data_IF_653642803415
#
_entry.id   IF_653642803415
#
_cell.length_a   1.000
_cell.length_b   1.000
_cell.length_c   1.000
_cell.angle_alpha   90.00
_cell.angle_beta   90.00
_cell.angle_gamma   90.00
#
_symmetry.space_group_name_H-M   'P 1'
#
loop_
_entity.id
_entity.type
_entity.pdbx_description
1 polymer ?
#
# COMPACT_ATOMS: atom_id res chain seq x y z
N UNK A 1 42.11 -1.74 61.39
CA UNK A 1 41.28 -0.71 60.29
C UNK A 1 41.03 -0.71 58.82
N UNK A 2 39.78 -1.66 58.23
CA UNK A 2 39.48 -2.15 57.40
C UNK A 2 39.48 -0.72 56.45
N UNK A 3 40.12 -0.48 55.10
CA UNK A 3 40.06 0.49 54.18
C UNK A 3 39.01 -0.13 53.39
N UNK A 4 37.77 0.09 53.43
CA UNK A 4 36.61 0.15 52.39
C UNK A 4 37.11 0.53 51.46
N UNK A 5 37.43 0.61 50.07
CA UNK A 5 37.68 1.22 49.31
C UNK A 5 36.56 0.98 48.01
N UNK A 6 35.32 2.33 48.20
CA UNK A 6 34.39 2.55 47.59
C UNK A 6 34.57 1.90 46.20
N UNK A 7 34.61 1.45 45.09
CA UNK A 7 34.89 1.30 43.79
C UNK A 7 33.54 2.37 43.18
N UNK A 8 33.40 3.66 43.33
CA UNK A 8 32.65 4.33 42.49
C UNK A 8 32.37 3.66 40.69
N UNK A 9 31.14 2.99 40.85
CA UNK A 9 30.91 2.37 39.43
C UNK A 9 30.82 3.57 38.47
N UNK A 10 31.72 4.05 37.56
CA UNK A 10 31.80 4.71 36.48
C UNK A 10 30.00 4.70 35.54
N UNK A 11 29.45 5.67 35.80
CA UNK A 11 28.80 5.48 34.68
C UNK A 11 28.89 6.10 33.79
N UNK A 12 29.45 4.83 32.53
CA UNK A 12 29.28 5.32 31.09
C UNK A 12 28.84 5.62 30.30
N UNK A 13 28.70 7.19 30.28
CA UNK A 13 27.38 7.44 29.56
C UNK A 13 27.94 7.38 28.02
N UNK A 14 26.80 6.22 27.35
CA UNK A 14 26.66 5.47 26.09
C UNK A 14 26.25 6.62 25.47
N UNK A 15 27.14 7.31 24.67
CA UNK A 15 27.09 8.67 23.73
C UNK A 15 26.40 7.12 22.65
N UNK A 16 24.59 7.49 22.40
CA UNK A 16 24.10 6.70 20.96
C UNK A 16 24.49 6.95 19.57
N UNK A 17 25.27 6.23 19.15
CA UNK A 17 26.39 6.47 18.00
C UNK A 17 25.65 5.41 16.51
N UNK A 18 24.81 4.58 16.85
CA UNK A 18 23.94 4.19 15.66
C UNK A 18 22.40 3.84 15.92
N UNK A 19 21.20 4.24 14.96
CA UNK A 19 20.31 4.43 15.41
C UNK A 19 19.55 3.65 13.97
N UNK A 20 18.72 2.34 14.09
CA UNK A 20 17.95 1.53 13.18
C UNK A 20 16.81 2.44 12.82
N UNK A 21 16.37 2.94 11.46
CA UNK A 21 15.54 2.96 10.58
C UNK A 21 14.69 2.13 10.28
N UNK A 22 13.56 1.58 10.33
CA UNK A 22 12.79 0.72 10.33
C UNK A 22 11.86 0.87 8.71
N UNK A 23 12.38 1.93 8.53
CA UNK A 23 11.55 2.43 6.93
C UNK A 23 12.70 2.50 6.07
N UNK A 24 12.32 2.41 4.88
CA UNK A 24 12.57 2.80 3.25
C UNK A 24 13.43 3.42 3.01
N UNK A 25 15.27 3.52 2.99
CA UNK A 25 16.50 4.85 2.99
C UNK A 25 15.60 5.84 2.24
N UNK A 26 15.39 7.15 2.38
CA UNK A 26 15.15 7.64 1.34
C UNK A 26 16.10 7.94 0.50
N UNK A 27 15.00 8.32 -1.40
CA UNK A 27 15.87 8.38 -2.00
C UNK A 27 16.53 9.89 -2.43
N UNK A 28 16.17 10.52 -1.90
CA UNK A 28 16.94 12.37 -1.54
C UNK A 28 17.65 12.36 -1.14
N UNK A 29 18.82 12.96 -1.18
CA UNK A 29 19.74 13.53 -0.08
C UNK A 29 18.65 14.40 0.80
N UNK A 30 17.57 14.98 0.28
CA UNK A 30 17.24 16.07 0.97
C UNK A 30 16.70 15.57 2.27
N UNK A 31 16.75 14.39 2.42
CA UNK A 31 15.49 14.09 3.84
C UNK A 31 15.67 14.57 5.09
N UNK A 32 14.95 14.72 5.87
CA UNK A 32 15.27 15.13 7.33
C UNK A 32 16.32 14.65 7.98
N UNK A 33 16.26 12.84 7.71
CA UNK A 33 16.86 11.90 8.20
C UNK A 33 18.20 12.57 8.36
N UNK A 34 19.06 12.70 7.02
CA UNK A 34 20.53 12.98 6.27
C UNK A 34 20.94 14.33 7.27
N UNK A 35 19.90 15.32 7.83
CA UNK A 35 20.18 16.35 8.61
C UNK A 35 20.73 16.40 9.47
N UNK A 36 20.11 15.07 10.47
CA UNK A 36 20.07 14.90 11.86
C UNK A 36 21.18 13.73 11.96
N UNK A 37 21.16 13.24 11.37
CA UNK A 37 22.78 12.04 11.43
C UNK A 37 24.21 13.41 11.09
N UNK A 38 23.75 14.08 10.16
CA UNK A 38 24.94 15.02 10.54
C UNK A 38 24.71 16.29 11.43
N UNK A 39 23.79 16.54 11.93
CA UNK A 39 23.70 17.37 13.39
C UNK A 39 24.15 16.76 14.71
N UNK A 40 23.86 15.42 14.94
CA UNK A 40 24.17 15.07 16.04
C UNK A 40 25.09 14.06 16.18
N UNK A 41 25.77 13.81 14.78
CA UNK A 41 26.86 12.60 14.76
C UNK A 41 26.71 11.37 14.73
N UNK A 42 25.68 11.17 14.50
CA UNK A 42 25.24 9.99 14.71
C UNK A 42 24.85 8.83 12.88
N UNK A 43 25.26 7.65 13.64
CA UNK A 43 24.84 6.91 12.13
C UNK A 43 23.60 6.13 12.13
N UNK A 44 22.77 6.31 10.77
CA UNK A 44 21.60 6.04 10.82
C UNK A 44 21.31 4.84 9.72
N UNK A 45 20.93 3.66 10.11
CA UNK A 45 21.01 2.55 9.50
C UNK A 45 19.41 1.90 9.06
N UNK A 46 19.13 1.87 7.60
CA UNK A 46 17.82 2.18 7.46
C UNK A 46 17.52 0.49 6.83
N UNK A 47 16.64 -0.17 7.60
CA UNK A 47 16.32 -1.66 7.37
C UNK A 47 14.88 -1.35 7.20
N UNK A 48 14.19 -1.90 6.07
CA UNK A 48 12.42 -1.87 5.43
C UNK A 48 12.26 -3.25 6.46
N UNK A 49 11.23 -3.37 7.78
CA UNK A 49 11.05 -3.93 8.05
C UNK A 49 9.84 -5.02 7.48
N UNK A 50 8.89 -4.21 6.80
CA UNK A 50 7.74 -4.66 5.33
C UNK A 50 8.27 -4.01 4.44
N UNK A 51 8.33 -5.58 3.20
CA UNK A 51 8.68 -5.57 1.77
C UNK A 51 7.38 -5.62 1.16
N UNK A 52 7.24 -5.02 -0.20
CA UNK A 52 6.20 -5.42 -0.68
C UNK A 52 6.06 -6.18 -2.30
N UNK A 53 6.47 -7.44 -2.27
CA UNK A 53 6.89 -8.44 -3.32
C UNK A 53 5.15 -8.83 -3.72
N UNK A 54 5.13 -8.74 -5.17
CA UNK A 54 4.29 -8.84 -6.20
C UNK A 54 4.30 -10.62 -6.27
N UNK A 55 2.83 -11.14 -6.15
CA UNK A 55 2.85 -12.71 -6.84
C UNK A 55 2.95 -12.78 -8.18
N UNK A 56 3.14 -13.68 -8.32
CA UNK A 56 3.64 -13.74 -9.80
C UNK A 56 2.52 -14.40 -11.12
N UNK A 57 2.36 -13.93 -12.10
CA UNK A 57 1.57 -14.85 -12.93
C UNK A 57 1.16 -16.00 -12.61
N UNK A 58 2.23 -17.32 -12.67
CA UNK A 58 2.36 -18.54 -12.42
C UNK A 58 1.36 -18.68 -11.23
N UNK A 59 1.50 -18.18 -10.06
CA UNK A 59 1.36 -17.60 -8.79
C UNK A 59 -0.57 -17.75 -9.31
N UNK A 60 -0.76 -16.60 -9.66
CA UNK A 60 -2.26 -15.90 -9.41
C UNK A 60 -2.72 -16.94 -10.27
N UNK A 61 -2.58 -17.53 -11.64
CA UNK A 61 -2.97 -18.65 -12.20
C UNK A 61 -3.55 -19.92 -11.42
N UNK A 62 -3.07 -20.02 -10.14
CA UNK A 62 -3.78 -21.63 -9.14
C UNK A 62 -5.19 -20.50 -8.68
N UNK A 63 -4.70 -19.46 -8.23
CA UNK A 63 -6.26 -19.10 -7.68
C UNK A 63 -7.54 -19.05 -8.72
N UNK A 64 -7.20 -19.48 -10.08
CA UNK A 64 -8.35 -20.02 -11.08
C UNK A 64 -9.24 -18.84 -11.06
N UNK A 65 -9.05 -17.26 -11.10
CA UNK A 65 -9.41 -16.24 -10.89
C UNK A 65 -9.45 -15.29 -12.50
N UNK A 66 -10.67 -15.31 -13.06
CA UNK A 66 -10.70 -15.13 -14.32
C UNK A 66 -11.15 -13.17 -14.39
N UNK A 67 -9.79 -12.41 -14.88
CA UNK A 67 -9.83 -11.03 -14.47
C UNK A 67 -10.95 -10.48 -15.16
N UNK A 68 -10.94 -10.83 -16.68
CA UNK A 68 -11.78 -10.42 -17.57
C UNK A 68 -13.59 -10.77 -17.37
N UNK A 69 -13.77 -11.71 -16.38
CA UNK A 69 -14.63 -11.88 -15.65
C UNK A 69 -15.68 -10.51 -15.31
N UNK A 70 -15.16 -9.97 -14.52
CA UNK A 70 -15.10 -8.52 -13.64
C UNK A 70 -15.32 -7.72 -14.38
N UNK A 71 -16.26 -6.57 -14.26
CA UNK A 71 -16.66 -5.46 -14.90
C UNK A 71 -15.96 -4.11 -14.17
N UNK A 72 -15.82 -3.77 -12.07
CA UNK A 72 -15.08 -3.63 -11.72
C UNK A 72 -14.59 -3.72 -10.72
N UNK A 73 -13.25 -2.81 -10.56
CA UNK A 73 -12.35 -2.98 -9.88
C UNK A 73 -12.06 -1.94 -8.57
N UNK A 74 -11.58 -2.78 -7.24
CA UNK A 74 -11.55 -1.29 -6.34
C UNK A 74 -10.26 -1.30 -6.01
N UNK A 75 -9.92 -0.43 -5.78
CA UNK A 75 -8.20 -0.25 -5.14
C UNK A 75 -8.40 0.65 -4.24
N UNK A 76 -7.94 0.66 -3.01
CA UNK A 76 -7.48 1.46 -1.86
C UNK A 76 -5.80 1.65 -1.89
N UNK A 77 -5.19 1.72 -2.79
CA UNK A 77 -3.87 2.28 -2.79
C UNK A 77 -3.28 1.98 -4.27
N UNK A 78 -2.24 2.55 -4.19
CA UNK A 78 -0.92 2.74 -5.21
C UNK A 78 -0.83 1.19 -5.49
N UNK A 79 -0.18 0.84 -4.81
CA UNK A 79 0.47 -0.45 -5.04
C UNK A 79 -0.54 -1.96 -5.65
N UNK A 80 -2.04 -1.52 -4.84
CA UNK A 80 -2.78 -2.37 -5.50
C UNK A 80 -3.07 -1.85 -7.12
N UNK A 81 -2.93 -0.74 -7.81
CA UNK A 81 -2.96 -0.71 -9.14
C UNK A 81 -1.84 -0.82 -9.61
N UNK A 82 -0.48 -0.93 -9.36
CA UNK A 82 0.72 -1.44 -10.25
C UNK A 82 0.76 -2.49 -9.92
N UNK A 83 0.17 -3.67 -8.85
CA UNK A 83 0.20 -5.07 -9.08
C UNK A 83 -1.07 -5.34 -9.81
N UNK A 84 -1.52 -5.03 -10.12
CA UNK A 84 -3.28 -5.32 -10.43
C UNK A 84 -2.82 -5.06 -12.22
N UNK A 85 -2.46 -4.43 -12.50
CA UNK A 85 -2.13 -3.86 -14.00
C UNK A 85 -1.24 -4.60 -14.72
N UNK A 86 0.43 -4.89 -13.49
CA UNK A 86 1.40 -5.88 -13.84
C UNK A 86 0.72 -7.11 -13.95
N UNK A 87 0.02 -7.88 -13.18
CA UNK A 87 -0.30 -9.34 -13.51
C UNK A 87 -1.38 -9.03 -14.86
N UNK A 88 -2.18 -8.14 -15.24
CA UNK A 88 -2.53 -8.10 -16.12
C UNK A 88 -2.11 -7.95 -17.67
N UNK A 89 -0.60 -7.23 -17.69
CA UNK A 89 0.25 -7.25 -18.07
C UNK A 89 0.92 -8.70 -18.67
N UNK A 90 1.51 -9.54 -17.34
CA UNK A 90 2.47 -11.03 -17.52
C UNK A 90 1.55 -11.78 -17.91
N UNK A 91 -0.22 -11.98 -17.87
CA UNK A 91 -0.89 -12.84 -17.86
C UNK A 91 -1.41 -11.91 -19.49
N UNK A 92 -1.36 -11.40 -20.01
CA UNK A 92 -1.36 -10.63 -21.24
C UNK A 92 -3.45 -10.49 -21.36
N UNK A 93 -4.00 -10.11 -20.24
CA UNK A 93 -5.25 -9.83 -19.85
C UNK A 93 -5.20 -8.60 -21.05
N UNK A 94 -6.24 -7.89 -21.69
CA UNK A 94 -6.25 -6.83 -22.13
C UNK A 94 -8.02 -6.48 -21.19
N UNK A 95 -7.64 -5.20 -21.07
CA UNK A 95 -8.93 -4.69 -19.40
C UNK A 95 -9.87 -4.25 -20.88
N UNK A 96 -11.40 -3.94 -20.01
CA UNK A 96 -12.20 -3.46 -21.54
C UNK A 96 -12.02 -1.91 -20.97
N UNK A 97 -12.55 -1.20 -21.65
CA UNK A 97 -12.77 -0.05 -22.26
C UNK A 97 -13.55 0.87 -21.40
N UNK A 98 -14.81 -0.43 -21.01
CA UNK A 98 -15.84 -0.49 -20.48
C UNK A 98 -15.77 -0.37 -18.93
N UNK A 99 -14.50 -1.31 -18.73
CA UNK A 99 -14.40 -1.59 -16.69
C UNK A 99 -14.64 0.05 -15.96
N UNK A 100 -15.15 -0.31 -14.72
CA UNK A 100 -14.88 0.58 -14.03
C UNK A 100 -14.18 0.76 -12.71
N UNK A 101 -13.43 1.91 -12.34
CA UNK A 101 -12.43 1.57 -10.96
C UNK A 101 -13.63 2.49 -9.83
N UNK A 102 -13.01 1.99 -8.92
CA UNK A 102 -13.52 2.55 -7.66
C UNK A 102 -12.03 2.88 -6.59
N UNK A 103 -12.06 4.03 -6.32
CA UNK A 103 -10.69 4.35 -5.51
C UNK A 103 -10.98 4.95 -4.32
N UNK A 104 -10.16 4.30 -2.92
CA UNK A 104 -10.67 5.10 -1.87
C UNK A 104 -10.68 6.37 -1.84
N UNK A 105 -9.43 7.40 -2.77
CA UNK A 105 -9.18 8.55 -2.48
C UNK A 105 -9.17 9.39 -3.77
N UNK A 106 -9.40 10.34 -4.31
CA UNK A 106 -8.46 11.14 -5.09
C UNK A 106 -7.72 10.98 -6.08
N UNK A 107 -6.23 11.22 -4.70
CA UNK A 107 -5.21 10.87 -5.17
C UNK A 107 -5.10 9.35 -5.41
N UNK A 108 -5.59 8.12 -5.52
CA UNK A 108 -5.48 6.96 -6.08
C UNK A 108 -5.95 6.65 -7.40
N UNK A 109 -7.25 7.35 -7.29
CA UNK A 109 -8.37 7.77 -8.57
C UNK A 109 -6.95 8.10 -9.82
N UNK A 110 -6.57 9.35 -9.47
CA UNK A 110 -5.58 10.28 -10.14
C UNK A 110 -4.41 9.66 -10.87
N UNK A 111 -4.26 8.25 -10.16
CA UNK A 111 -2.81 7.56 -10.17
C UNK A 111 -3.20 6.64 -11.24
N UNK A 112 -4.51 6.27 -11.46
CA UNK A 112 -4.58 5.34 -12.57
C UNK A 112 -4.46 6.49 -13.85
N UNK A 113 -4.00 7.27 -13.72
CA UNK A 113 -4.15 7.99 -15.78
C UNK A 113 -2.83 7.25 -15.93
N UNK A 114 -2.00 7.03 -15.11
CA UNK A 114 -0.58 6.25 -15.56
C UNK A 114 -0.55 5.08 -16.35
N UNK A 115 -1.66 4.23 -16.26
CA UNK A 115 -2.30 3.09 -16.43
C UNK A 115 -3.55 2.90 -18.09
N UNK A 116 -4.39 4.01 -17.56
CA UNK A 116 -5.71 4.03 -18.67
C UNK A 116 -5.76 5.71 -18.85
N UNK A 117 -6.56 5.60 -19.76
CA UNK A 117 -6.80 6.92 -20.35
C UNK A 117 -8.29 7.23 -19.45
N UNK A 118 -7.65 8.27 -18.08
CA UNK A 118 -9.03 8.77 -17.60
C UNK A 118 -10.47 9.56 -17.93
N UNK A 119 -11.28 8.80 -17.22
CA UNK A 119 -12.54 9.09 -17.82
C UNK A 119 -13.73 8.83 -16.41
N UNK A 120 -14.35 10.39 -16.36
CA UNK A 120 -14.87 10.88 -15.29
C UNK A 120 -16.24 10.20 -14.91
N UNK A 121 -17.40 8.86 -15.92
CA UNK A 121 -17.84 8.33 -16.15
C UNK A 121 -17.69 6.96 -15.91
N UNK A 122 -16.14 7.06 -15.87
CA UNK A 122 -15.60 5.20 -15.30
C UNK A 122 -14.69 5.25 -14.34
N UNK A 123 -13.88 6.32 -13.65
CA UNK A 123 -13.08 6.44 -12.33
C UNK A 123 -14.23 7.12 -11.37
N UNK A 124 -14.24 6.67 -10.14
CA UNK A 124 -14.77 7.11 -9.56
C UNK A 124 -14.12 7.11 -8.11
N UNK A 125 -14.48 8.09 -6.92
CA UNK A 125 -13.52 7.70 -5.83
C UNK A 125 -14.38 8.00 -4.40
N UNK A 126 -13.86 7.94 -3.39
CA UNK A 126 -14.44 8.64 -1.79
C UNK A 126 -14.09 9.86 -1.66
N UNK A 127 -15.40 10.95 -1.61
CA UNK A 127 -14.87 12.28 -1.39
C UNK A 127 -13.94 12.20 -0.04
N UNK A 128 -14.39 11.46 1.10
CA UNK A 128 -13.52 11.79 2.13
C UNK A 128 -12.57 10.78 2.48
N UNK A 129 -12.21 9.91 1.26
CA UNK A 129 -11.03 9.09 1.85
C UNK A 129 -11.20 7.59 2.66
N UNK A 130 -12.92 7.24 3.11
CA UNK A 130 -12.83 6.66 4.03
C UNK A 130 -13.78 5.22 2.76
N UNK A 131 -13.34 4.40 3.62
CA UNK A 131 -14.28 3.01 2.56
C UNK A 131 -16.04 3.57 2.94
N UNK A 132 -16.20 3.75 4.14
CA UNK A 132 -17.83 4.34 3.98
C UNK A 132 -18.24 5.13 2.43
N UNK A 133 -17.64 6.10 2.48
CA UNK A 133 -17.78 6.99 1.19
C UNK A 133 -17.66 6.49 -0.20
N UNK A 134 -16.20 5.58 -0.28
CA UNK A 134 -16.47 5.04 -1.58
C UNK A 134 -17.35 4.18 -1.71
N UNK A 135 -17.99 3.22 -0.89
CA UNK A 135 -18.80 2.52 -0.55
C UNK A 135 -20.47 3.04 -0.82
N UNK A 136 -20.77 4.13 -0.30
CA UNK A 136 -22.12 5.26 -0.98
C UNK A 136 -21.99 5.23 -2.33
N UNK A 137 -20.80 5.40 -3.04
CA UNK A 137 -20.89 5.47 -4.31
C UNK A 137 -20.73 3.53 -5.27
N UNK A 138 -20.05 2.79 -4.65
CA UNK A 138 -19.96 1.89 -5.16
C UNK A 138 -21.64 1.26 -5.34
N UNK A 139 -22.68 1.43 -3.91
CA UNK A 139 -23.95 1.22 -3.74
C UNK A 139 -25.09 1.63 -5.42
N UNK A 140 -24.08 2.77 -5.95
CA UNK A 140 -25.27 3.24 -7.00
C UNK A 140 -24.95 2.51 -8.43
N UNK A 141 -24.09 2.01 -8.11
CA UNK A 141 -23.33 1.45 -9.44
C UNK A 141 -23.76 -0.39 -9.39
N UNK A 142 -23.95 -1.03 -8.07
CA UNK A 142 -23.78 -2.15 -7.58
C UNK A 142 -24.52 -3.54 -8.58
N UNK A 143 -25.43 -2.68 -8.66
CA UNK A 143 -26.28 -3.75 -9.66
C UNK A 143 -26.22 -4.43 -11.18
N UNK A 144 -25.03 -3.96 -11.46
CA UNK A 144 -24.81 -4.24 -13.27
C UNK A 144 -23.52 -4.40 -12.69
N UNK A 145 -22.66 -4.20 -12.03
CA UNK A 145 -21.65 -4.70 -11.91
C UNK A 145 -20.90 -5.84 -11.06
N UNK A 146 -19.77 -6.56 -11.87
CA UNK A 146 -19.34 -7.90 -10.95
C UNK A 146 -18.17 -7.38 -10.46
N UNK A 147 -17.61 -6.89 -8.60
CA UNK A 147 -16.13 -6.26 -8.39
C UNK A 147 -15.25 -7.16 -7.83
N UNK A 148 -14.28 -7.18 -8.44
CA UNK A 148 -13.22 -7.36 -7.92
C UNK A 148 -11.83 -6.76 -7.05
N UNK A 149 -11.48 -7.46 -5.93
CA UNK A 149 -10.74 -6.13 -4.93
C UNK A 149 -9.44 -6.85 -4.97
N UNK A 150 -8.37 -6.41 -5.58
CA UNK A 150 -6.57 -6.88 -5.60
C UNK A 150 -6.48 -5.90 -3.93
N UNK A 151 -5.91 -7.18 -3.10
CA UNK A 151 -5.39 -6.43 -1.68
C UNK A 151 -4.17 -7.70 -1.38
N UNK A 152 -3.52 -7.00 -0.21
CA UNK A 152 -2.18 -8.05 -0.34
C UNK A 152 -2.91 -8.80 0.84
N UNK A 153 -2.16 -10.23 1.31
CA UNK A 153 -2.68 -11.43 2.25
C UNK A 153 -2.66 -10.69 3.05
N UNK A 154 -1.85 -9.73 3.92
CA UNK A 154 -2.13 -9.43 5.13
C UNK A 154 -3.60 -8.45 5.40
N UNK A 155 -4.27 -8.04 4.64
CA UNK A 155 -5.66 -7.41 4.23
C UNK A 155 -6.39 -7.36 5.59
N UNK A 156 -6.29 -5.79 6.16
CA UNK A 156 -6.98 -6.00 7.52
C UNK A 156 -8.72 -5.58 7.45
N UNK A 157 -8.70 -5.34 6.12
CA UNK A 157 -9.64 -4.56 5.50
C UNK A 157 -11.13 -4.97 5.62
N UNK A 158 -11.92 -5.70 6.41
CA UNK A 158 -13.16 -6.12 6.68
C UNK A 158 -14.24 -5.53 6.44
N UNK A 159 -14.33 -4.51 6.35
CA UNK A 159 -15.49 -3.56 5.49
C UNK A 159 -15.75 -3.91 4.15
N UNK A 160 -14.90 -3.61 3.67
CA UNK A 160 -14.79 -4.06 1.90
C UNK A 160 -15.14 -5.38 1.33
N UNK A 161 -14.06 -6.33 2.06
CA UNK A 161 -14.52 -7.77 2.18
C UNK A 161 -16.02 -8.59 2.86
N UNK A 162 -16.42 -7.82 3.60
CA UNK A 162 -17.68 -8.07 4.44
C UNK A 162 -19.16 -7.42 3.27
N UNK A 163 -18.67 -6.24 3.03
CA UNK A 163 -19.94 -5.75 1.65
C UNK A 163 -19.20 -7.08 0.22
N UNK A 164 -18.82 -7.02 0.17
CA UNK A 164 -18.37 -7.83 -1.20
C UNK A 164 -18.97 -9.30 -1.24
N UNK A 165 -18.84 -9.65 0.23
CA UNK A 165 -19.55 -11.29 0.46
C UNK A 165 -21.01 -11.25 0.31
N UNK A 166 -21.86 -9.94 1.08
CA UNK A 166 -22.77 -9.46 0.94
C UNK A 166 -23.45 -9.29 -0.40
N UNK A 167 -23.30 -8.73 -0.98
CA UNK A 167 -23.60 -8.52 -2.42
C UNK A 167 -23.03 -8.96 -3.98
N UNK A 168 -21.92 -9.58 -3.65
CA UNK A 168 -21.35 -10.30 -4.95
C UNK A 168 -21.32 -11.60 -5.39
#
# INVERSE_FOLDING_TARGET
MVKNGVKNAETVDHKISKILITQPKPETDKSPYFELARKYSVQLDFHPFIRLDGISAKEFRKQKIEITSFTAVIFTSRNAIDHFFRICEEMKVSISQDTKYFCVTEAVALYLQKFILYRKRKVFYGADGSNKSMLDVINKHKENEKFLYPSSENQQDNEIVNWLKAHN
#
